data_IF_765427972947
#
_entry.id   IF_765427972947
#
_cell.length_a   1.000
_cell.length_b   1.000
_cell.length_c   1.000
_cell.angle_alpha   90.00
_cell.angle_beta   90.00
_cell.angle_gamma   90.00
#
_symmetry.space_group_name_H-M   'P 1'
#
loop_
_entity.id
_entity.type
_entity.pdbx_description
1 polymer ?
#
# COMPACT_ATOMS: atom_id res chain seq x y z
N UNK A 1 15.90 42.43 -14.50
CA UNK A 1 14.33 42.60 -14.48
C UNK A 1 13.82 42.43 -13.11
N UNK A 2 13.30 43.29 -12.24
CA UNK A 2 13.05 43.20 -10.90
C UNK A 2 11.10 43.35 -11.38
N UNK A 3 10.60 41.98 -10.75
CA UNK A 3 9.06 41.55 -10.76
C UNK A 3 8.61 42.36 -9.99
N UNK A 4 7.85 43.56 -9.97
CA UNK A 4 6.71 44.15 -9.54
C UNK A 4 5.01 43.32 -9.61
N UNK A 5 4.57 42.69 -8.61
CA UNK A 5 3.58 42.25 -8.12
C UNK A 5 2.63 42.63 -7.45
N UNK A 6 1.56 43.25 -8.08
CA UNK A 6 0.38 43.94 -7.35
C UNK A 6 -0.47 43.12 -6.46
N UNK A 7 -0.82 42.95 -5.59
CA UNK A 7 -1.60 41.95 -5.07
C UNK A 7 -3.30 42.52 -5.18
N UNK A 8 -4.67 41.78 -6.33
CA UNK A 8 -5.53 42.08 -6.14
C UNK A 8 -6.50 41.12 -4.82
N UNK A 9 -6.97 42.35 -4.16
CA UNK A 9 -7.73 42.15 -3.08
C UNK A 9 -9.33 41.12 -3.34
N UNK A 10 -8.91 40.25 -3.85
CA UNK A 10 -10.24 39.27 -3.56
C UNK A 10 -10.18 38.25 -2.26
N UNK A 11 -11.44 38.25 -1.88
CA UNK A 11 -11.31 36.67 -0.78
C UNK A 11 -11.53 35.62 -1.01
N UNK A 12 -10.16 34.67 -1.15
CA UNK A 12 -9.30 33.41 -1.35
C UNK A 12 -10.17 32.58 -0.26
N UNK A 13 -10.88 31.52 -0.65
CA UNK A 13 -11.09 30.67 0.39
C UNK A 13 -9.20 29.94 0.58
N UNK A 14 -9.79 29.48 2.11
CA UNK A 14 -8.66 29.39 3.47
C UNK A 14 -7.57 28.43 2.83
N UNK A 15 -7.80 28.02 2.05
CA UNK A 15 -6.37 26.47 1.19
C UNK A 15 -6.25 26.81 0.21
N UNK A 16 -6.29 28.03 -0.32
CA UNK A 16 -5.30 28.46 -1.66
C UNK A 16 -4.18 29.71 -0.91
N UNK A 17 -2.98 29.32 -1.25
CA UNK A 17 -1.95 30.02 -0.92
C UNK A 17 -1.53 30.69 -2.46
N UNK A 18 -1.96 31.57 -2.25
CA UNK A 18 -0.99 32.62 -3.28
C UNK A 18 0.24 33.15 -2.85
N UNK A 19 0.99 32.08 -3.87
CA UNK A 19 2.45 32.56 -4.04
C UNK A 19 2.74 33.70 -4.71
N UNK A 20 2.85 35.17 -4.17
CA UNK A 20 2.92 36.59 -4.94
C UNK A 20 4.21 36.23 -5.06
N UNK A 21 5.15 35.43 -4.87
CA UNK A 21 6.82 35.26 -4.97
C UNK A 21 7.10 34.18 -5.57
N UNK A 22 6.56 33.53 -6.52
CA UNK A 22 7.46 32.60 -7.64
C UNK A 22 9.13 32.97 -7.34
N UNK A 23 10.16 32.19 -6.80
CA UNK A 23 11.83 32.85 -7.16
C UNK A 23 11.70 32.72 -8.70
N UNK A 24 12.40 34.11 -9.28
CA UNK A 24 12.08 34.64 -10.79
C UNK A 24 13.05 33.23 -11.41
N UNK A 25 13.72 32.49 -10.77
CA UNK A 25 14.42 31.84 -11.39
C UNK A 25 14.08 30.41 -11.84
N UNK A 26 13.11 29.77 -10.78
CA UNK A 26 12.42 28.91 -11.26
C UNK A 26 11.68 28.52 -11.92
N UNK A 27 10.55 29.68 -11.88
CA UNK A 27 9.70 30.38 -13.09
C UNK A 27 10.24 30.66 -13.94
N UNK A 28 11.23 30.90 -14.50
CA UNK A 28 11.93 31.46 -15.88
C UNK A 28 12.58 30.23 -16.82
N UNK A 29 12.89 28.85 -15.39
CA UNK A 29 13.54 28.05 -16.24
C UNK A 29 11.94 26.76 -16.32
N UNK A 30 10.93 27.29 -15.86
CA UNK A 30 9.29 26.45 -16.21
C UNK A 30 8.93 26.85 -17.80
N UNK A 31 8.87 28.29 -17.74
CA UNK A 31 8.76 29.49 -18.70
C UNK A 31 9.57 29.01 -19.92
N UNK A 32 11.00 29.00 -19.66
CA UNK A 32 12.05 28.26 -20.57
C UNK A 32 11.59 26.91 -21.22
N UNK A 33 10.70 25.81 -20.73
CA UNK A 33 10.51 24.64 -20.78
C UNK A 33 9.65 24.68 -21.95
N UNK A 34 8.21 25.48 -21.32
CA UNK A 34 7.73 25.41 -21.86
C UNK A 34 7.32 26.55 -23.52
N UNK A 35 8.77 27.17 -23.70
CA UNK A 35 8.97 27.87 -24.60
C UNK A 35 9.87 26.96 -25.60
N UNK A 36 10.48 26.22 -25.12
CA UNK A 36 11.00 24.80 -26.22
C UNK A 36 9.67 23.81 -26.76
N UNK A 37 8.79 23.60 -25.69
CA UNK A 37 7.39 22.82 -26.35
C UNK A 37 6.75 23.32 -27.10
N UNK A 38 6.74 24.75 -26.96
CA UNK A 38 5.59 25.81 -28.12
C UNK A 38 6.03 25.80 -29.20
N UNK A 39 7.06 25.34 -29.83
CA UNK A 39 7.50 25.10 -31.63
C UNK A 39 6.86 24.33 -31.90
N UNK A 40 6.07 22.95 -31.47
CA UNK A 40 5.25 22.06 -31.82
C UNK A 40 3.96 22.52 -31.90
N UNK A 41 3.45 23.94 -31.31
CA UNK A 41 2.05 24.58 -30.95
C UNK A 41 0.67 24.19 -31.80
N UNK A 42 0.19 23.03 -31.88
CA UNK A 42 -1.40 22.81 -32.51
C UNK A 42 -1.86 24.27 -32.41
N UNK A 43 -2.97 24.51 -34.17
CA UNK A 43 -3.75 25.70 -34.07
C UNK A 43 -5.00 25.49 -32.81
N UNK A 44 -5.75 24.55 -32.87
CA UNK A 44 -6.51 23.40 -32.31
C UNK A 44 -6.67 22.72 -32.00
N UNK A 45 -7.00 22.33 -30.69
CA UNK A 45 -6.70 20.90 -30.02
C UNK A 45 -8.30 20.60 -29.47
N UNK A 46 -9.06 19.50 -30.34
CA UNK A 46 -10.14 19.14 -29.49
C UNK A 46 -10.30 18.07 -28.80
N UNK A 47 -10.97 17.99 -27.68
CA UNK A 47 -10.81 16.88 -26.60
C UNK A 47 -12.08 16.84 -26.41
N UNK A 48 -12.15 15.57 -26.20
CA UNK A 48 -13.90 14.70 -25.99
C UNK A 48 -14.14 13.41 -25.57
N UNK A 49 -14.75 13.49 -24.47
CA UNK A 49 -15.12 11.89 -23.65
C UNK A 49 -13.90 11.51 -22.86
N UNK A 50 -13.94 9.97 -23.45
CA UNK A 50 -12.33 10.01 -22.00
C UNK A 50 -11.32 9.52 -22.92
N UNK A 51 -10.41 10.51 -22.47
CA UNK A 51 -9.15 10.38 -23.21
C UNK A 51 -7.72 10.25 -22.41
N UNK A 52 -7.34 9.17 -22.57
CA UNK A 52 -6.10 8.45 -22.30
C UNK A 52 -4.96 8.68 -23.28
N UNK A 53 -3.99 9.73 -22.48
CA UNK A 53 -3.22 10.14 -23.66
C UNK A 53 -1.19 9.58 -23.17
N UNK A 54 -0.75 9.19 -23.67
CA UNK A 54 0.96 8.52 -23.98
C UNK A 54 1.61 10.24 -23.33
N UNK A 55 1.23 11.16 -24.06
CA UNK A 55 1.86 12.34 -24.00
C UNK A 55 1.74 12.92 -22.88
N UNK A 56 2.66 13.40 -22.33
CA UNK A 56 2.97 14.45 -21.10
C UNK A 56 2.76 15.72 -21.13
N UNK A 57 2.75 16.45 -22.67
CA UNK A 57 2.69 17.78 -22.96
C UNK A 57 1.64 17.76 -24.06
N UNK A 58 0.66 18.31 -24.00
CA UNK A 58 -0.58 19.26 -24.83
C UNK A 58 -0.41 20.40 -24.62
N UNK A 59 0.07 21.16 -25.52
CA UNK A 59 0.15 22.66 -26.38
C UNK A 59 -0.70 22.53 -27.46
N UNK A 60 -1.18 23.54 -27.50
CA UNK A 60 -2.09 24.45 -28.87
C UNK A 60 -2.52 25.90 -28.08
N UNK A 61 -2.95 26.47 -29.48
CA UNK A 61 -3.42 27.64 -29.17
C UNK A 61 -4.66 27.80 -28.68
N UNK A 62 -5.55 26.64 -29.16
CA UNK A 62 -6.84 26.93 -28.49
C UNK A 62 -6.90 25.50 -28.40
N UNK A 63 -7.71 25.31 -26.57
CA UNK A 63 -7.92 23.51 -26.60
C UNK A 63 -9.23 23.76 -26.36
N UNK A 64 -9.76 22.86 -27.26
CA UNK A 64 -11.59 22.59 -26.79
C UNK A 64 -12.24 21.49 -26.20
N UNK A 65 -12.44 22.15 -24.63
CA UNK A 65 -13.37 20.75 -24.33
C UNK A 65 -14.87 20.68 -24.45
N UNK A 66 -15.02 19.17 -24.74
CA UNK A 66 -16.61 18.99 -25.17
C UNK A 66 -16.81 18.85 -23.45
N UNK A 67 -18.80 18.55 -23.01
CA UNK A 67 -18.54 18.86 -22.13
C UNK A 67 -18.65 16.92 -21.48
N UNK A 68 -18.42 16.88 -20.15
CA UNK A 68 -17.65 15.65 -19.45
C UNK A 68 -16.61 14.95 -20.01
N UNK A 69 -15.51 16.06 -20.51
CA UNK A 69 -14.40 15.72 -21.29
C UNK A 69 -13.67 15.47 -19.75
N UNK A 70 -12.94 13.91 -19.89
CA UNK A 70 -11.74 13.32 -18.83
C UNK A 70 -10.38 13.06 -19.61
N UNK A 71 -9.42 13.67 -19.23
CA UNK A 71 -7.91 13.54 -19.24
C UNK A 71 -7.89 12.77 -18.66
N UNK A 72 -6.93 11.86 -19.10
CA UNK A 72 -6.35 10.90 -18.08
C UNK A 72 -4.23 10.70 -18.50
N UNK A 73 -3.95 10.92 -18.02
CA UNK A 73 -2.07 11.02 -18.02
C UNK A 73 -1.90 9.16 -17.32
N UNK A 74 -0.68 9.12 -17.86
CA UNK A 74 0.23 8.55 -17.25
C UNK A 74 0.74 8.52 -15.79
N UNK A 75 1.02 7.61 -14.94
CA UNK A 75 1.11 7.77 -13.97
C UNK A 75 2.82 7.97 -13.32
N UNK A 76 3.64 8.07 -14.64
CA UNK A 76 5.31 7.92 -14.88
C UNK A 76 5.31 8.88 -16.28
N UNK A 77 6.33 9.42 -16.48
CA UNK A 77 7.08 9.78 -17.96
C UNK A 77 8.07 8.68 -18.17
N UNK A 78 8.22 7.79 -19.28
CA UNK A 78 9.53 7.17 -19.37
C UNK A 78 10.41 8.09 -19.56
N UNK A 79 10.77 9.55 -20.04
CA UNK A 79 11.36 9.88 -21.14
C UNK A 79 12.37 11.45 -20.36
N UNK A 80 11.24 11.82 -19.44
CA UNK A 80 12.27 12.96 -18.43
C UNK A 80 11.64 14.38 -18.21
N UNK A 81 12.22 15.18 -17.62
CA UNK A 81 12.20 16.10 -16.81
C UNK A 81 11.19 16.73 -15.85
N UNK A 82 11.44 15.59 -14.74
CA UNK A 82 10.23 15.65 -13.35
C UNK A 82 8.92 15.04 -13.63
N UNK A 83 8.43 14.15 -13.06
CA UNK A 83 7.20 13.68 -13.21
C UNK A 83 5.79 14.82 -13.71
N UNK A 84 6.09 15.70 -14.24
CA UNK A 84 5.45 16.95 -14.45
C UNK A 84 4.70 16.45 -15.97
N UNK A 85 3.32 17.50 -15.92
CA UNK A 85 2.45 16.96 -17.07
C UNK A 85 2.83 18.80 -17.10
N UNK A 86 2.32 19.50 -18.81
CA UNK A 86 2.34 20.51 -19.08
C UNK A 86 0.70 20.65 -19.94
N UNK A 87 0.24 21.85 -19.34
CA UNK A 87 -1.00 21.77 -20.37
C UNK A 87 -0.74 23.72 -20.98
N UNK A 88 -0.61 23.55 -22.47
CA UNK A 88 -0.35 25.20 -22.70
C UNK A 88 -1.72 25.28 -23.43
N UNK A 89 -2.00 25.97 -23.12
CA UNK A 89 -2.66 27.00 -24.48
C UNK A 89 -3.44 28.60 -23.95
N UNK A 90 -3.29 28.85 -25.22
CA UNK A 90 -3.37 30.54 -25.00
C UNK A 90 -5.49 30.55 -24.89
N UNK A 91 -6.01 29.89 -25.39
CA UNK A 91 -6.90 29.84 -24.71
C UNK A 91 -7.89 28.38 -24.81
N UNK A 92 -8.56 27.93 -23.76
CA UNK A 92 -9.05 27.16 -23.13
C UNK A 92 -10.74 26.93 -22.84
N UNK A 93 -11.39 26.62 -24.53
CA UNK A 93 -13.23 26.46 -24.26
C UNK A 93 -13.60 25.74 -23.44
N UNK A 94 -14.01 25.52 -22.69
CA UNK A 94 -14.79 24.40 -21.68
C UNK A 94 -16.38 24.90 -21.91
N UNK A 95 -17.00 23.83 -22.55
CA UNK A 95 -18.64 23.72 -22.66
C UNK A 95 -19.24 22.87 -21.47
N UNK A 96 -18.95 22.68 -20.45
CA UNK A 96 -19.29 21.65 -18.98
C UNK A 96 -18.35 21.46 -18.38
N UNK A 97 -18.36 20.18 -17.54
CA UNK A 97 -17.10 19.73 -16.54
C UNK A 97 -16.04 18.84 -17.40
N UNK A 98 -15.31 19.21 -16.64
CA UNK A 98 -14.09 18.86 -17.95
C UNK A 98 -13.06 18.11 -16.29
N UNK A 99 -12.71 17.48 -16.42
CA UNK A 99 -11.66 16.69 -15.28
C UNK A 99 -10.61 15.99 -16.31
N UNK A 100 -8.95 16.69 -15.34
CA UNK A 100 -7.71 16.51 -15.56
C UNK A 100 -7.76 15.52 -14.50
N UNK A 101 -7.24 14.05 -15.11
CA UNK A 101 -6.42 13.10 -13.38
C UNK A 101 -5.30 12.71 -14.58
N UNK A 102 -4.66 11.68 -13.44
CA UNK A 102 -3.75 10.44 -13.98
C UNK A 102 -4.54 9.29 -13.81
N UNK A 103 -3.48 8.13 -14.38
CA UNK A 103 -4.20 6.72 -14.57
C UNK A 103 -3.57 6.38 -13.47
N UNK A 104 -3.98 5.89 -12.57
CA UNK A 104 -3.92 4.88 -11.32
C UNK A 104 -3.44 3.77 -11.37
N UNK A 105 -2.66 3.13 -11.29
CA UNK A 105 -2.64 1.59 -11.47
C UNK A 105 -3.39 1.25 -10.66
N UNK A 106 -3.98 -0.41 -10.85
CA UNK A 106 -4.78 -1.17 -10.40
C UNK A 106 -3.91 -1.91 -9.11
N UNK A 107 -4.86 -1.34 -8.36
CA UNK A 107 -4.04 -2.12 -6.51
C UNK A 107 -4.36 -3.90 -6.93
N UNK A 108 -2.93 -4.53 -6.54
CA UNK A 108 -3.47 -6.16 -6.54
C UNK A 108 -4.03 -5.98 -5.24
N UNK A 109 -4.99 -6.93 -5.68
CA UNK A 109 -6.56 -7.41 -4.41
C UNK A 109 -6.03 -7.56 -3.75
N UNK A 110 -6.44 -7.81 -2.15
CA UNK A 110 -5.91 -8.13 -1.06
C UNK A 110 -5.65 -9.74 -1.20
N UNK A 111 -4.51 -9.74 -0.95
CA UNK A 111 -3.55 -11.28 -0.97
C UNK A 111 -4.70 -12.31 -0.21
N UNK A 112 -4.69 -13.78 -0.70
CA UNK A 112 -5.24 -14.25 0.65
C UNK A 112 -4.87 -14.42 1.70
N UNK A 113 -5.54 -14.87 2.23
CA UNK A 113 -4.66 -15.56 3.65
C UNK A 113 -3.83 -16.98 3.63
N UNK A 114 -2.82 -17.03 4.18
CA UNK A 114 -2.01 -17.70 4.60
C UNK A 114 -2.49 -19.28 5.23
N UNK A 115 -3.47 -18.94 5.91
CA UNK A 115 -4.04 -20.41 6.69
C UNK A 115 -3.40 -20.79 7.27
N UNK A 116 -3.18 -22.16 7.84
CA UNK A 116 -2.34 -22.58 8.95
C UNK A 116 -0.95 -23.06 8.68
N UNK A 117 -0.29 -23.18 9.73
CA UNK A 117 1.05 -24.22 9.15
C UNK A 117 0.82 -25.34 9.77
N UNK A 118 2.01 -26.71 9.47
CA UNK A 118 1.67 -27.48 9.65
C UNK A 118 1.89 -27.82 11.18
N UNK A 119 0.96 -29.20 11.09
CA UNK A 119 1.08 -29.70 12.07
C UNK A 119 2.35 -30.62 12.71
N UNK A 120 2.70 -30.76 13.85
CA UNK A 120 3.86 -31.61 14.74
C UNK A 120 3.05 -32.80 14.47
N UNK A 121 4.37 -33.52 14.55
CA UNK A 121 4.03 -34.96 13.35
C UNK A 121 3.81 -35.75 15.45
N UNK A 122 2.73 -36.91 15.03
CA UNK A 122 2.42 -37.68 16.59
C UNK A 122 3.41 -38.80 16.90
N UNK A 123 4.23 -38.93 17.91
CA UNK A 123 4.71 -39.61 18.54
C UNK A 123 5.08 -40.93 18.23
N UNK A 124 5.29 -42.26 17.82
CA UNK A 124 4.85 -43.99 17.35
C UNK A 124 5.25 -44.37 18.33
N UNK A 125 6.46 -44.48 18.46
CA UNK A 125 7.35 -45.16 19.49
C UNK A 125 6.92 -44.81 21.34
N UNK A 126 6.51 -46.11 22.40
CA UNK A 126 5.94 -45.43 23.53
C UNK A 126 6.91 -44.76 24.29
N UNK A 127 6.04 -43.91 24.93
CA UNK A 127 6.83 -43.17 25.52
C UNK A 127 7.58 -42.01 24.89
N UNK A 128 7.46 -42.10 23.43
CA UNK A 128 8.06 -40.89 22.64
C UNK A 128 6.92 -39.43 23.03
N UNK A 129 8.63 -38.37 22.88
CA UNK A 129 7.40 -37.24 22.94
C UNK A 129 6.82 -36.61 20.99
N UNK A 130 5.56 -35.92 21.51
CA UNK A 130 5.02 -35.62 19.93
C UNK A 130 5.77 -34.37 19.70
N UNK A 131 6.06 -34.21 18.25
CA UNK A 131 6.80 -33.06 17.67
C UNK A 131 6.28 -31.84 17.78
N UNK A 132 7.32 -30.41 17.60
CA UNK A 132 6.46 -29.11 18.00
C UNK A 132 6.14 -29.17 16.90
N UNK A 133 4.66 -28.19 16.57
CA UNK A 133 3.67 -27.44 15.73
C UNK A 133 5.26 -26.42 15.15
N UNK A 134 4.71 -26.22 13.47
CA UNK A 134 5.12 -25.72 12.53
C UNK A 134 5.24 -24.01 12.75
N UNK A 135 5.80 -23.29 12.70
CA UNK A 135 5.43 -21.57 12.97
C UNK A 135 4.81 -20.95 11.95
N UNK A 136 4.33 -20.27 12.17
CA UNK A 136 3.50 -19.52 10.94
C UNK A 136 3.98 -18.62 10.45
N UNK A 137 4.25 -18.61 8.69
CA UNK A 137 4.31 -17.62 8.00
C UNK A 137 4.11 -16.24 8.24
N UNK A 138 5.05 -15.28 8.46
CA UNK A 138 4.05 -13.78 8.20
C UNK A 138 3.38 -13.49 7.12
N UNK A 139 2.26 -12.72 7.46
CA UNK A 139 1.61 -12.02 6.12
C UNK A 139 2.53 -10.71 5.17
N UNK A 140 2.07 -11.19 4.27
CA UNK A 140 2.66 -9.98 3.21
C UNK A 140 2.23 -8.71 3.27
N UNK A 141 3.46 -8.06 3.13
CA UNK A 141 3.50 -6.50 3.02
C UNK A 141 2.16 -5.75 2.05
N UNK A 142 1.44 -4.95 2.97
CA UNK A 142 0.81 -4.34 1.52
C UNK A 142 1.63 -3.76 0.99
N UNK A 143 0.75 -3.24 -0.75
CA UNK A 143 1.43 -2.38 -1.88
C UNK A 143 1.42 -0.93 -1.35
N UNK A 144 2.09 -0.08 -1.80
CA UNK A 144 2.21 1.27 -1.64
C UNK A 144 1.59 1.97 -2.70
N UNK A 145 0.97 2.83 -2.38
CA UNK A 145 0.02 3.59 -3.09
C UNK A 145 1.14 4.44 -3.73
N UNK A 146 0.53 4.78 -5.26
CA UNK A 146 1.45 5.66 -6.61
C UNK A 146 0.83 6.60 -6.29
N UNK A 147 2.20 7.61 -6.22
CA UNK A 147 2.56 8.76 -6.49
C UNK A 147 2.02 9.63 -8.15
N UNK A 148 1.25 10.59 -7.66
CA UNK A 148 0.82 11.30 -8.42
C UNK A 148 1.87 11.99 -9.41
N UNK A 149 2.01 12.38 -10.39
CA UNK A 149 2.40 13.31 -11.54
C UNK A 149 2.35 14.70 -11.17
N UNK A 150 3.33 15.41 -11.17
CA UNK A 150 2.74 17.05 -10.99
C UNK A 150 1.68 17.40 -12.37
N UNK A 151 1.47 18.61 -12.40
CA UNK A 151 0.91 19.68 -13.34
C UNK A 151 1.09 20.66 -13.34
N UNK A 152 1.79 21.38 -14.77
CA UNK A 152 1.31 23.01 -14.84
C UNK A 152 1.02 22.97 -16.02
N UNK A 153 0.02 24.27 -15.69
CA UNK A 153 -1.31 24.92 -16.32
C UNK A 153 -1.06 25.85 -16.83
N UNK A 154 -0.99 26.24 -18.11
CA UNK A 154 -0.31 27.92 -18.71
C UNK A 154 -1.65 28.18 -19.64
N UNK A 155 -2.53 29.11 -19.00
CA UNK A 155 -3.41 29.65 -20.01
C UNK A 155 -3.79 31.13 -20.43
N UNK A 156 -4.22 31.90 -21.22
CA UNK A 156 -4.36 33.28 -21.10
C UNK A 156 -5.46 33.31 -20.43
N UNK A 157 -6.47 32.29 -20.74
CA UNK A 157 -8.52 32.66 -20.74
C UNK A 157 -9.04 31.57 -20.58
N UNK A 158 -10.04 31.38 -20.24
CA UNK A 158 -11.11 30.39 -20.31
C UNK A 158 -12.63 30.83 -20.82
N UNK A 159 -12.58 30.15 -21.59
CA UNK A 159 -13.89 30.72 -22.70
C UNK A 159 -15.10 29.33 -21.97
N UNK A 160 -16.02 30.02 -22.25
CA UNK A 160 -17.62 29.41 -21.69
C UNK A 160 -17.93 29.30 -19.97
N UNK A 161 -18.60 28.21 -20.14
CA UNK A 161 -19.66 28.57 -18.35
C UNK A 161 -19.32 27.13 -18.04
N UNK A 162 -18.39 26.71 -18.02
CA UNK A 162 -17.70 24.90 -17.66
C UNK A 162 -17.02 25.13 -16.37
N UNK A 163 -16.69 24.15 -16.08
CA UNK A 163 -15.87 24.32 -15.09
C UNK A 163 -14.41 23.29 -15.18
N UNK A 164 -13.26 23.11 -14.79
CA UNK A 164 -12.15 22.16 -14.65
C UNK A 164 -12.20 21.43 -13.46
N UNK A 165 -11.77 20.45 -13.04
CA UNK A 165 -11.45 19.79 -11.95
C UNK A 165 -10.06 19.41 -12.22
N UNK A 166 -9.19 19.90 -11.70
CA UNK A 166 -7.96 18.72 -11.65
C UNK A 166 -7.50 17.74 -10.26
N UNK A 167 -7.27 16.70 -10.55
CA UNK A 167 -7.09 15.86 -9.47
C UNK A 167 -5.91 15.21 -9.80
N UNK A 168 -5.11 15.71 -8.73
CA UNK A 168 -3.53 15.07 -9.08
C UNK A 168 -3.28 14.33 -7.18
N UNK A 169 -4.43 13.63 -6.98
CA UNK A 169 -4.08 12.55 -5.72
C UNK A 169 -3.60 11.88 -5.87
N UNK A 170 -2.68 11.22 -4.49
CA UNK A 170 -2.12 10.23 -4.73
C UNK A 170 -2.75 9.30 -4.43
N UNK A 171 -2.74 7.73 -4.55
CA UNK A 171 -3.28 7.06 -4.20
C UNK A 171 -3.14 6.27 -2.92
N UNK A 172 -4.06 5.51 -2.19
CA UNK A 172 -3.50 4.92 -0.46
C UNK A 172 -3.21 4.34 -0.73
N UNK A 173 -2.44 3.48 0.52
CA UNK A 173 -1.57 2.16 0.19
C UNK A 173 -2.78 0.91 0.59
N UNK A 174 -2.59 0.31 0.27
CA UNK A 174 -3.17 -1.26 0.31
C UNK A 174 -2.85 -1.66 1.75
N UNK A 175 -3.77 -2.59 2.67
CA UNK A 175 -3.62 -2.79 3.64
C UNK A 175 -2.79 -4.78 3.45
N UNK A 176 -1.93 -4.48 4.81
CA UNK A 176 -1.02 -5.58 4.87
C UNK A 176 -1.77 -7.28 5.11
N UNK A 177 -1.21 -8.14 4.65
CA UNK A 177 -1.84 -9.34 4.96
C UNK A 177 -1.45 -9.90 6.03
N UNK A 178 -2.71 -11.09 6.69
CA UNK A 178 -2.36 -11.66 8.01
C UNK A 178 -1.46 -12.47 7.94
N UNK A 179 -1.14 -12.70 9.30
CA UNK A 179 -0.08 -13.78 9.61
C UNK A 179 -0.44 -15.29 9.79
N UNK A 180 -0.01 -16.28 9.09
CA UNK A 180 -0.46 -17.38 8.89
C UNK A 180 -0.40 -17.84 10.85
N UNK A 181 -1.46 -18.55 11.05
CA UNK A 181 -2.07 -19.68 12.20
C UNK A 181 -0.94 -20.34 12.43
N UNK A 182 -0.31 -20.56 13.80
CA UNK A 182 1.24 -21.85 13.61
C UNK A 182 0.23 -22.81 14.14
N UNK A 183 0.68 -24.42 13.50
CA UNK A 183 0.32 -25.32 13.24
C UNK A 183 0.24 -26.20 15.18
N UNK A 184 -0.73 -27.27 15.12
CA UNK A 184 -0.82 -27.68 16.56
C UNK A 184 0.39 -28.58 16.98
N UNK A 185 0.78 -28.63 18.00
CA UNK A 185 1.95 -29.69 18.55
C UNK A 185 1.37 -31.22 18.25
N UNK A 186 2.46 -31.80 18.07
CA UNK A 186 2.23 -33.57 17.68
C UNK A 186 1.47 -34.16 18.89
N UNK A 187 0.89 -34.74 19.09
CA UNK A 187 0.49 -35.85 20.37
C UNK A 187 1.28 -36.89 20.88
N UNK A 188 1.87 -36.58 22.04
CA UNK A 188 2.88 -37.85 22.82
C UNK A 188 2.50 -39.47 22.57
N UNK A 189 3.36 -39.64 22.33
CA UNK A 189 2.92 -41.37 22.72
C UNK A 189 2.37 -42.61 24.21
N UNK A 190 1.63 -42.87 23.43
CA UNK A 190 1.25 -43.94 24.92
C UNK A 190 2.61 -44.48 25.46
N UNK A 191 2.53 -44.98 27.08
CA UNK A 191 3.33 -46.18 27.68
C UNK A 191 3.36 -47.15 27.08
N UNK A 192 4.57 -47.91 27.38
CA UNK A 192 4.36 -49.17 27.39
C UNK A 192 4.04 -50.05 28.72
N UNK A 193 2.90 -51.25 28.49
CA UNK A 193 2.15 -51.77 29.29
C UNK A 193 3.37 -52.62 30.35
N UNK A 194 3.32 -52.80 31.26
CA UNK A 194 4.15 -53.56 32.24
C UNK A 194 4.28 -55.00 31.36
N UNK A 195 5.36 -55.62 31.69
CA UNK A 195 5.29 -56.77 31.34
C UNK A 195 5.95 -57.78 32.46
N UNK A 196 5.16 -58.81 33.23
CA UNK A 196 5.61 -59.90 34.11
C UNK A 196 5.60 -61.14 33.73
N UNK A 197 6.31 -61.97 33.98
CA UNK A 197 6.25 -63.59 34.17
C UNK A 197 6.25 -64.22 35.35
N UNK A 198 5.39 -65.49 35.83
CA UNK A 198 5.33 -65.87 36.99
C UNK A 198 6.50 -67.16 36.17
N UNK A 199 7.64 -67.24 36.90
CA UNK A 199 8.64 -68.12 37.46
C UNK A 199 7.62 -69.03 38.80
N UNK A 200 7.10 -70.35 38.78
CA UNK A 200 7.46 -71.24 39.31
C UNK A 200 8.65 -71.86 39.79
N UNK A 201 9.09 -71.74 40.93
CA UNK A 201 10.36 -72.07 41.38
C UNK A 201 9.82 -72.91 42.95
N UNK A 202 9.91 -74.27 42.49
CA UNK A 202 9.52 -75.30 43.72
C UNK A 202 8.79 -75.02 45.04
N UNK A 203 7.46 -75.29 44.43
CA UNK A 203 6.49 -74.75 44.87
C UNK A 203 5.53 -73.20 44.95
N UNK A 204 6.73 -72.43 45.07
CA UNK A 204 6.57 -71.33 45.04
C UNK A 204 6.17 -70.19 43.92
N UNK A 205 5.07 -69.82 43.86
CA UNK A 205 5.38 -68.76 42.38
C UNK A 205 5.59 -67.09 43.16
N UNK A 206 6.68 -66.89 42.13
CA UNK A 206 7.81 -65.90 42.03
C UNK A 206 7.51 -65.00 41.13
N UNK A 207 6.56 -63.95 41.52
CA UNK A 207 6.59 -62.73 40.46
C UNK A 207 7.69 -62.03 39.62
N UNK A 208 8.35 -62.39 38.74
CA UNK A 208 9.13 -61.88 38.74
C UNK A 208 8.63 -60.29 37.42
N UNK A 209 9.09 -59.03 37.36
CA UNK A 209 9.10 -57.77 36.66
C UNK A 209 10.18 -57.91 35.53
N UNK A 210 9.97 -58.07 34.29
CA UNK A 210 10.95 -58.26 33.12
C UNK A 210 10.97 -57.02 33.28
N UNK A 211 9.40 -56.12 32.66
CA UNK A 211 9.43 -54.97 32.09
C UNK A 211 8.83 -53.81 32.71
N UNK A 212 8.68 -52.98 33.51
CA UNK A 212 8.04 -52.02 34.22
C UNK A 212 7.12 -50.77 33.05
N UNK A 213 6.24 -50.55 33.48
CA UNK A 213 5.43 -50.08 32.69
C UNK A 213 6.13 -48.49 32.62
N UNK A 214 5.98 -47.85 31.15
CA UNK A 214 6.60 -46.76 30.75
C UNK A 214 5.63 -45.77 31.04
N UNK A 215 6.44 -44.74 31.54
CA UNK A 215 5.32 -43.71 31.05
C UNK A 215 4.85 -42.71 29.74
N UNK A 216 3.89 -41.97 29.50
CA UNK A 216 3.69 -41.81 28.27
C UNK A 216 4.48 -40.48 28.01
N UNK A 217 5.00 -40.01 26.47
CA UNK A 217 5.26 -38.94 26.10
C UNK A 217 5.02 -37.86 26.08
N UNK A 218 5.34 -36.77 26.30
CA UNK A 218 4.79 -35.45 26.85
C UNK A 218 4.04 -35.24 25.44
N UNK A 219 3.04 -34.09 24.86
CA UNK A 219 2.89 -33.65 24.34
C UNK A 219 3.65 -32.59 23.23
N UNK A 220 3.79 -32.30 21.55
CA UNK A 220 4.56 -31.44 21.76
C UNK A 220 3.74 -30.06 21.64
N UNK A 221 4.56 -29.19 21.73
CA UNK A 221 4.45 -27.36 21.52
C UNK A 221 3.70 -27.09 20.39
N UNK A 222 2.94 -26.20 20.74
CA UNK A 222 2.21 -25.59 19.41
C UNK A 222 2.80 -24.66 18.65
N UNK A 223 3.26 -24.40 17.59
CA UNK A 223 3.74 -23.72 16.67
C UNK A 223 3.29 -22.29 16.93
N UNK A 224 4.26 -21.06 16.89
CA UNK A 224 4.02 -19.43 17.48
C UNK A 224 3.13 -18.85 15.88
N UNK A 225 2.15 -18.33 16.03
CA UNK A 225 1.54 -17.67 14.41
C UNK A 225 2.37 -16.98 14.13
N UNK A 226 2.35 -16.21 12.94
CA UNK A 226 3.32 -15.35 12.19
C UNK A 226 2.99 -13.96 12.38
N UNK A 227 3.22 -12.81 12.08
CA UNK A 227 3.29 -11.39 12.59
C UNK A 227 2.90 -10.95 11.08
N UNK A 228 2.07 -10.12 11.58
CA UNK A 228 1.29 -9.31 10.64
C UNK A 228 2.10 -8.67 9.06
N UNK A 229 1.84 -8.72 7.77
CA UNK A 229 2.37 -7.39 7.09
C UNK A 229 2.31 -6.35 7.44
N UNK A 230 3.21 -5.23 7.37
CA UNK A 230 2.72 -4.13 7.33
C UNK A 230 1.97 -3.48 6.26
N UNK A 231 1.45 -2.02 6.37
CA UNK A 231 0.72 -1.88 5.74
C UNK A 231 1.03 -0.99 4.41
N UNK A 232 0.91 -1.17 3.49
CA UNK A 232 1.32 -0.11 2.53
C UNK A 232 1.32 1.62 2.63
N UNK A 233 2.17 2.23 2.67
CA UNK A 233 2.31 3.71 3.05
C UNK A 233 1.70 4.19 1.60
N UNK A 234 0.58 5.28 1.70
CA UNK A 234 0.37 6.24 0.80
C UNK A 234 1.24 6.96 -0.15
N UNK A 235 0.82 7.00 -1.75
CA UNK A 235 1.53 8.05 -2.24
C UNK A 235 1.08 9.34 -2.24
N UNK A 236 2.79 10.13 -2.52
CA UNK A 236 2.47 11.91 -2.57
C UNK A 236 1.51 12.18 -3.75
N UNK A 237 0.61 13.30 -3.45
CA UNK A 237 0.22 13.81 -4.43
C UNK A 237 1.17 14.78 -5.42
N UNK A 238 0.78 15.23 -6.54
CA UNK A 238 1.87 15.73 -7.29
C UNK A 238 1.34 17.13 -7.43
N UNK A 239 2.74 18.68 -7.28
CA UNK A 239 2.57 19.42 -7.28
C UNK A 239 1.78 20.01 -8.67
N UNK A 240 0.83 21.17 -8.38
CA UNK A 240 -0.17 21.87 -9.27
C UNK A 240 0.51 23.48 -9.49
N UNK A 241 1.09 23.90 -10.58
CA UNK A 241 1.50 25.03 -10.80
C UNK A 241 0.48 25.37 -11.56
N UNK A 242 -0.53 26.61 -12.15
CA UNK A 242 -1.32 27.06 -12.45
C UNK A 242 -0.84 28.66 -12.79
N UNK A 243 -0.96 28.81 -14.27
CA UNK A 243 -0.20 30.07 -14.69
C UNK A 243 -1.39 30.80 -16.00
N UNK A 244 -2.07 32.25 -15.31
CA UNK A 244 -3.15 32.42 -16.17
C UNK A 244 -2.57 34.06 -16.42
N UNK A 245 -3.56 34.66 -17.23
CA UNK A 245 -3.30 36.35 -17.28
C UNK A 245 -4.43 36.93 -16.21
N UNK A 246 -5.22 36.56 -15.80
CA UNK A 246 -6.39 36.86 -15.04
C UNK A 246 -6.26 35.77 -13.79
N UNK A 247 -6.78 36.56 -12.45
CA UNK A 247 -6.87 35.75 -11.03
C UNK A 247 -8.46 35.57 -11.45
N UNK A 248 -9.23 35.67 -12.05
CA UNK A 248 -10.66 35.43 -12.11
C UNK A 248 -11.16 34.30 -12.69
N UNK A 249 -10.40 33.88 -13.44
CA UNK A 249 -9.97 32.59 -14.47
C UNK A 249 -9.88 31.51 -13.51
N UNK A 250 -9.15 31.78 -12.33
CA UNK A 250 -8.79 30.49 -11.19
C UNK A 250 -10.13 30.66 -9.90
N UNK A 251 -10.95 30.62 -10.56
CA UNK A 251 -12.51 30.68 -10.31
C UNK A 251 -12.98 29.54 -10.81
N UNK A 252 -12.69 29.45 -11.67
CA UNK A 252 -13.15 27.93 -13.20
C UNK A 252 -12.35 26.90 -12.54
N UNK A 253 -11.68 26.73 -11.89
CA UNK A 253 -10.64 25.66 -11.45
C UNK A 253 -10.83 24.70 -10.10
N UNK A 254 -11.13 23.57 -9.93
CA UNK A 254 -11.25 23.07 -8.73
C UNK A 254 -9.77 22.03 -8.94
N UNK A 255 -8.95 22.39 -7.81
CA UNK A 255 -7.65 21.42 -7.34
C UNK A 255 -7.53 20.55 -6.22
N UNK A 256 -7.45 18.79 -6.70
CA UNK A 256 -7.40 18.19 -5.92
C UNK A 256 -5.96 17.72 -5.89
N UNK A 257 -5.47 17.50 -4.39
CA UNK A 257 -3.96 17.55 -4.66
C UNK A 257 -4.03 16.58 -2.57
N UNK A 258 -4.96 16.17 -2.50
CA UNK A 258 -4.46 15.06 -1.22
C UNK A 258 -3.59 13.47 -1.36
N UNK A 259 -2.57 13.75 -0.51
CA UNK A 259 -2.31 12.85 -0.05
C UNK A 259 -2.72 11.35 -0.51
N UNK A 260 -2.36 10.25 -0.52
CA UNK A 260 -2.78 9.16 -0.43
C UNK A 260 -2.94 8.95 1.39
N UNK A 261 -3.71 7.91 1.96
CA UNK A 261 -3.51 7.31 2.97
C UNK A 261 -2.35 6.41 3.26
N UNK A 262 -2.04 6.27 4.37
CA UNK A 262 -1.28 5.01 4.61
C UNK A 262 -2.66 3.64 5.31
N UNK A 263 -2.03 2.66 4.93
CA UNK A 263 -3.12 1.66 4.96
C UNK A 263 -2.92 0.75 6.34
N UNK A 264 -3.82 0.08 6.75
CA UNK A 264 -3.86 -0.71 7.90
C UNK A 264 -2.32 -1.65 7.61
N UNK A 265 -1.94 -2.12 8.72
CA UNK A 265 -1.12 -3.56 9.26
C UNK A 265 -1.91 -4.72 9.41
N UNK A 266 -1.22 -5.90 8.70
CA UNK A 266 -1.95 -6.87 8.95
C UNK A 266 -2.21 -7.47 10.48
N UNK A 267 -3.01 -8.12 10.57
CA UNK A 267 -3.19 -8.68 12.07
C UNK A 267 -2.89 -10.28 11.63
N UNK A 268 -2.05 -10.42 13.13
CA UNK A 268 -0.97 -11.43 13.83
C UNK A 268 -2.14 -13.06 13.61
N UNK A 269 -1.22 -13.84 12.67
CA UNK A 269 -1.99 -15.44 13.48
C UNK A 269 -1.76 -15.44 14.66
N UNK A 270 -2.59 -16.57 15.10
CA UNK A 270 -2.89 -17.23 16.05
C UNK A 270 -1.52 -17.90 16.31
N UNK A 271 -1.32 -18.18 18.10
CA UNK A 271 -0.23 -19.16 17.92
C UNK A 271 -1.12 -21.08 17.50
N UNK A 272 -0.60 -22.43 17.88
CA UNK A 272 -1.00 -23.08 17.27
C UNK A 272 -1.26 -23.30 18.93
N UNK A 273 -2.10 -24.83 19.21
CA UNK A 273 -2.51 -25.27 20.32
C UNK A 273 -1.52 -26.30 20.46
N UNK A 274 -1.24 -26.62 21.87
CA UNK A 274 -0.44 -27.43 22.06
C UNK A 274 -0.89 -29.59 21.65
N UNK A 275 0.15 -29.94 21.56
CA UNK A 275 0.01 -31.32 21.60
C UNK A 275 -0.35 -32.13 22.61
N UNK A 276 -1.07 -32.98 23.02
CA UNK A 276 -1.79 -33.87 24.15
C UNK A 276 -0.61 -34.74 24.38
N UNK A 277 -0.15 -34.84 25.66
CA UNK A 277 0.18 -35.89 26.19
C UNK A 277 -0.03 -37.20 26.11
N UNK A 278 0.60 -38.22 25.58
CA UNK A 278 0.45 -40.01 25.86
C UNK A 278 0.44 -40.40 27.39
N UNK A 279 -1.05 -41.25 27.57
CA UNK A 279 -1.55 -42.11 28.66
C UNK A 279 0.36 -42.72 29.13
N UNK A 280 0.02 -42.94 30.60
CA UNK A 280 0.89 -43.67 31.09
C UNK A 280 0.64 -45.44 30.75
N UNK A 281 1.53 -46.39 30.91
CA UNK A 281 1.47 -48.15 30.84
C UNK A 281 0.78 -47.94 31.90
N UNK A 282 0.32 -48.91 31.27
CA UNK A 282 -0.80 -49.85 32.73
C UNK A 282 0.05 -50.58 33.78
N UNK A 283 0.38 -50.97 34.59
CA UNK A 283 1.06 -52.01 35.47
C UNK A 283 -0.02 -52.97 35.85
N UNK A 284 0.06 -54.17 35.31
CA UNK A 284 -0.78 -55.11 35.81
C UNK A 284 -0.37 -56.10 36.75
N UNK A 285 -0.10 -55.61 38.02
CA UNK A 285 0.26 -55.40 39.42
C UNK A 285 1.44 -56.86 39.49
N UNK A 286 2.60 -56.93 38.42
CA UNK A 286 3.45 -57.36 38.56
C UNK A 286 4.90 -56.76 38.62
N UNK A 287 4.69 -55.19 38.66
CA UNK A 287 6.28 -54.68 38.82
C UNK A 287 5.86 -53.59 39.86
N UNK A 288 5.10 -53.25 40.74
CA UNK A 288 4.56 -52.70 41.57
C UNK A 288 4.98 -50.50 41.65
N UNK A 289 5.14 -50.66 40.08
CA UNK A 289 5.32 -49.40 39.79
C UNK A 289 4.19 -48.41 38.86
N UNK A 290 3.98 -47.40 39.38
CA UNK A 290 2.68 -46.77 38.31
C UNK A 290 3.70 -45.88 37.39
N UNK A 291 3.53 -45.85 36.61
CA UNK A 291 4.03 -44.99 35.42
C UNK A 291 3.45 -43.46 35.48
N UNK A 292 3.70 -42.54 34.39
CA UNK A 292 2.87 -41.12 34.90
C UNK A 292 2.69 -40.99 33.12
N UNK A 293 1.10 -40.25 33.10
CA UNK A 293 0.88 -39.67 31.47
C UNK A 293 1.79 -38.49 31.65
N UNK A 294 2.23 -38.50 30.08
CA UNK A 294 2.93 -37.50 29.50
C UNK A 294 2.13 -36.08 29.62
N UNK A 295 2.66 -34.88 29.90
CA UNK A 295 2.35 -33.52 29.98
C UNK A 295 2.03 -33.34 28.13
N UNK A 296 0.88 -32.37 28.45
CA UNK A 296 0.39 -31.75 27.46
C UNK A 296 1.64 -30.85 26.77
N UNK A 297 1.74 -30.44 25.73
CA UNK A 297 2.60 -29.02 25.41
C UNK A 297 2.12 -27.81 25.88
N UNK A 298 2.98 -26.86 25.27
CA UNK A 298 3.02 -25.24 25.74
C UNK A 298 1.76 -25.09 24.17
N UNK A 299 1.04 -23.91 24.43
CA UNK A 299 0.38 -22.97 22.79
C UNK A 299 1.45 -22.75 22.26
N UNK A 300 2.00 -22.24 21.63
CA UNK A 300 2.16 -21.37 20.49
C UNK A 300 1.50 -19.90 20.90
N UNK A 301 3.11 -18.76 20.63
CA UNK A 301 2.61 -17.55 20.83
C UNK A 301 1.84 -17.02 19.80
N UNK A 302 1.17 -16.03 19.91
CA UNK A 302 0.34 -15.45 18.50
C UNK A 302 1.32 -13.86 18.05
N UNK A 303 1.71 -14.10 17.05
CA UNK A 303 2.56 -12.89 16.16
C UNK A 303 2.55 -11.59 16.96
N UNK A 304 2.80 -10.79 16.44
CA UNK A 304 2.45 -9.23 16.16
C UNK A 304 1.95 -8.59 14.95
N UNK A 305 1.26 -7.89 15.35
CA UNK A 305 0.44 -6.83 14.24
C UNK A 305 1.94 -6.66 13.44
N UNK A 306 2.02 -6.19 11.94
CA UNK A 306 2.64 -5.62 10.78
C UNK A 306 2.37 -3.68 11.81
N UNK A 307 3.74 -3.21 10.88
CA UNK A 307 3.42 -1.28 11.18
C UNK A 307 2.59 -1.04 10.28
N UNK A 308 1.68 0.11 10.52
CA UNK A 308 0.81 0.76 9.57
C UNK A 308 1.70 1.43 8.50
N UNK A 309 1.40 1.50 7.39
CA UNK A 309 1.58 2.30 6.18
C UNK A 309 1.61 4.09 6.92
N UNK A 310 2.48 4.50 5.90
CA UNK A 310 2.47 6.47 6.41
C UNK A 310 1.47 6.97 5.41
N UNK A 311 1.25 7.94 5.76
CA UNK A 311 0.53 8.60 4.95
C UNK A 311 1.68 9.76 4.00
N UNK A 312 1.03 9.48 2.15
CA UNK A 312 2.02 10.46 1.69
C UNK A 312 1.87 11.96 1.78
N UNK A 313 2.87 12.29 1.05
CA UNK A 313 3.48 13.52 1.47
C UNK A 313 2.11 14.64 0.09
N UNK A 314 1.34 16.00 0.93
CA UNK A 314 1.15 16.61 -0.06
C UNK A 314 2.00 17.40 -0.74
N UNK A 315 1.29 17.99 -2.13
CA UNK A 315 1.47 18.49 -3.32
C UNK A 315 1.59 19.68 -3.25
N UNK A 316 2.10 20.72 -3.46
CA UNK A 316 2.19 22.18 -3.53
C UNK A 316 1.25 22.46 -4.54
N UNK A 317 -0.03 23.55 -3.99
CA UNK A 317 -0.85 23.89 -5.63
C UNK A 317 -0.65 25.56 -5.35
N UNK A 318 -0.10 26.06 -6.15
CA UNK A 318 0.70 27.06 -6.66
C UNK A 318 0.35 27.98 -7.80
N UNK A 319 -0.65 28.93 -7.46
CA UNK A 319 -1.35 29.74 -8.42
C UNK A 319 -0.15 31.68 -8.89
N UNK A 320 0.10 31.77 -10.41
CA UNK A 320 0.44 33.10 -10.98
C UNK A 320 -0.03 33.53 -11.57
N UNK A 321 0.09 35.09 -11.51
CA UNK A 321 -0.67 35.88 -12.83
C UNK A 321 0.69 36.76 -13.32
N UNK A 322 0.35 36.09 -14.67
CA UNK A 322 1.71 36.83 -15.98
C UNK A 322 1.06 38.04 -16.49
N UNK A 323 1.67 39.32 -16.25
CA UNK A 323 1.46 40.19 -17.53
C UNK A 323 1.22 39.80 -18.59
N UNK A 324 0.15 40.67 -19.31
CA UNK A 324 -0.12 40.27 -20.49
C UNK A 324 1.61 40.23 -21.79
N UNK A 325 2.64 41.08 -21.70
CA UNK A 325 3.93 41.22 -22.11
C UNK A 325 4.39 39.75 -21.80
N UNK A 326 4.71 38.76 -20.92
CA UNK A 326 5.31 37.84 -20.37
C UNK A 326 4.51 36.63 -20.63
N UNK A 327 2.52 37.07 -21.17
CA UNK A 327 2.43 35.67 -21.46
C UNK A 327 2.48 35.80 -23.31
N UNK A 328 2.48 37.24 -23.75
CA UNK A 328 2.62 37.27 -25.42
C UNK A 328 4.49 36.73 -25.53
N UNK A 329 5.31 36.62 -24.32
CA UNK A 329 6.43 36.52 -24.67
C UNK A 329 6.43 34.96 -24.66
N UNK A 330 5.89 34.25 -24.25
CA UNK A 330 5.56 32.48 -24.20
C UNK A 330 4.33 31.72 -25.73
N UNK A 331 3.74 32.64 -25.82
CA UNK A 331 2.74 32.23 -26.96
C UNK A 331 2.79 32.85 -28.16
N UNK A 332 3.51 33.54 -28.38
CA UNK A 332 4.67 34.62 -29.64
C UNK A 332 6.28 34.18 -29.46
N UNK A 333 6.60 33.71 -29.28
CA UNK A 333 8.18 33.51 -29.47
C UNK A 333 8.65 33.66 -30.88
N UNK A 334 9.25 35.00 -30.54
CA UNK A 334 9.68 35.84 -31.88
C UNK A 334 10.96 34.08 -32.67
N UNK A 335 9.96 34.25 -33.60
CA UNK A 335 10.60 33.14 -34.44
C UNK A 335 11.95 34.04 -34.81
N UNK A 336 13.48 33.48 -34.24
CA UNK A 336 14.41 33.49 -34.51
C UNK A 336 14.91 32.97 -35.69
#
# INVERSE_FOLDING_TARGET
MALGLASAGGAIPANRKEFTEFQSAALVSVLRQISGLTGFMAETLFLEGRLQTKEMNLVARTMTFSPNTKLIFPASSPTGLGNSIFIVADTIKVSGDVEITWSRPVGQGKMPPRGRAPDGIAARDPGQPGARGYDGEAGNAGVDGASAPGLVLLFRHIEGEGSIRIDVSGMDGQPGGEGQTGGRGGTGAAGADSIGKDILKNLFVSQTCIRPPTAGGSGGDGGNGGNGGGGGNGGSSGDVLVFTSSADELQKLEVQNNAGLGAESGRPGDGGPPGAGGLAGRDFGRCGIMAQNGLDGAPGRSGSAGPAGRIGLNGVVGFATLSEQQMSAVFNPVRQ
#
